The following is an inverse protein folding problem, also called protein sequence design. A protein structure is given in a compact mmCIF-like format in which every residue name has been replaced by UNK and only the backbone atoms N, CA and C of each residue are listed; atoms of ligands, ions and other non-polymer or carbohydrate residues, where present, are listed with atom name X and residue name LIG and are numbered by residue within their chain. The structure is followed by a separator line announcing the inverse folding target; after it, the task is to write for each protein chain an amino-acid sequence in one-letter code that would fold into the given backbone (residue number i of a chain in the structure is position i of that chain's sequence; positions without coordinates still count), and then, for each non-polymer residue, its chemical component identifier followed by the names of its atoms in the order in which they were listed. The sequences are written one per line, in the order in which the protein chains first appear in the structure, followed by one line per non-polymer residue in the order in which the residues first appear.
data_IF_533816154543
#
_entry.id   IF_533816154543
#
_cell.length_a   1.000
_cell.length_b   1.000
_cell.length_c   1.000
_cell.angle_alpha   90.00
_cell.angle_beta   90.00
_cell.angle_gamma   90.00
#
_symmetry.space_group_name_H-M   'P 1'
#
loop_
_entity.id
_entity.type
_entity.pdbx_description
1 polymer ?
#
# COMPACT_ATOMS: atom_id res chain seq x y z
N UNK A 1 -4.22 3.33 12.91
CA UNK A 1 -4.18 1.71 13.00
C UNK A 1 -3.73 1.56 11.69
N UNK A 2 -2.90 0.94 11.34
CA UNK A 2 -2.87 0.35 9.76
C UNK A 2 -3.26 -0.87 9.90
N UNK A 3 -4.77 -0.96 8.40
CA UNK A 3 -4.90 -1.99 8.34
C UNK A 3 -3.75 -3.16 7.47
N UNK A 4 -3.22 -3.88 7.96
CA UNK A 4 -2.45 -4.99 6.40
C UNK A 4 -3.04 -5.33 5.67
N UNK A 5 -3.86 -5.13 5.32
CA UNK A 5 -4.90 -5.97 4.13
C UNK A 5 -4.71 -5.13 2.88
N UNK A 6 -3.98 -4.91 2.03
CA UNK A 6 -3.95 -4.38 0.30
C UNK A 6 -4.60 -5.48 -0.78
N UNK A 7 -5.68 -5.00 -0.98
CA UNK A 7 -6.45 -5.30 -2.28
C UNK A 7 -5.59 -6.12 -3.22
N UNK A 8 -5.26 -7.29 -3.89
CA UNK A 8 -4.47 -8.09 -4.56
C UNK A 8 -5.28 -8.13 -5.99
N UNK A 9 -6.82 -8.57 -5.89
CA UNK A 9 -7.32 -9.20 -6.90
C UNK A 9 -8.90 -8.88 -6.47
N UNK A 10 -9.76 -8.80 -7.86
CA UNK A 10 -11.09 -8.16 -7.37
C UNK A 10 -11.73 -9.19 -8.77
N UNK A 11 -12.32 -10.01 -8.29
CA UNK A 11 -13.68 -10.97 -9.61
C UNK A 11 -15.03 -10.09 -9.31
N UNK A 12 -15.44 -9.57 -10.56
CA UNK A 12 -16.59 -8.43 -10.29
C UNK A 12 -18.01 -9.44 -10.60
N UNK A 13 -18.97 -9.36 -10.33
CA UNK A 13 -20.17 -10.05 -10.81
C UNK A 13 -20.03 -10.52 -12.40
N UNK A 14 -20.54 -11.09 -12.95
CA UNK A 14 -20.18 -11.37 -14.95
C UNK A 14 -21.55 -10.94 -14.78
N UNK A 15 -22.90 -10.81 -14.30
CA UNK A 15 -24.51 -10.67 -14.70
C UNK A 15 -25.15 -9.34 -14.19
N UNK A 16 -24.66 -9.05 -13.07
CA UNK A 16 -25.22 -7.78 -12.44
C UNK A 16 -24.52 -6.86 -12.00
N UNK A 17 -24.81 -5.63 -12.31
CA UNK A 17 -24.95 -4.17 -12.84
C UNK A 17 -25.43 -3.54 -11.80
N UNK A 18 -24.66 -2.45 -10.64
CA UNK A 18 -25.43 -1.73 -9.84
C UNK A 18 -25.25 -0.40 -10.78
N UNK A 19 -26.20 0.15 -10.46
CA UNK A 19 -26.88 1.83 -11.16
C UNK A 19 -26.12 2.92 -10.01
N UNK A 20 -25.10 3.54 -9.99
CA UNK A 20 -24.79 4.27 -9.07
C UNK A 20 -24.62 5.48 -9.54
N UNK A 21 -24.98 6.86 -9.35
CA UNK A 21 -24.41 8.49 -9.15
C UNK A 21 -23.75 8.98 -8.68
N UNK A 22 -22.88 9.26 -9.46
CA UNK A 22 -22.10 10.37 -9.25
C UNK A 22 -22.24 11.64 -8.64
N UNK A 23 -21.43 12.14 -7.90
CA UNK A 23 -21.63 13.80 -7.38
C UNK A 23 -22.17 14.74 -8.24
N UNK A 24 -22.06 14.65 -9.39
CA UNK A 24 -22.58 15.28 -10.44
C UNK A 24 -23.88 15.12 -10.75
N UNK A 25 -24.62 13.71 -10.56
CA UNK A 25 -25.68 13.92 -10.90
C UNK A 25 -25.54 12.44 -12.01
N UNK A 26 -24.71 11.96 -12.59
CA UNK A 26 -24.34 11.60 -13.49
C UNK A 26 -23.93 9.67 -13.21
N UNK A 27 -25.94 9.30 -13.82
CA UNK A 27 -25.74 7.74 -13.62
C UNK A 27 -24.77 6.61 -14.47
N UNK A 28 -23.77 5.66 -13.83
CA UNK A 28 -22.91 5.16 -14.19
C UNK A 28 -23.07 3.47 -13.83
N UNK A 29 -22.72 2.52 -14.64
CA UNK A 29 -23.27 1.14 -14.16
C UNK A 29 -21.67 0.35 -13.92
N UNK A 30 -21.50 -0.26 -12.88
CA UNK A 30 -20.26 -0.85 -12.38
C UNK A 30 -20.74 -2.04 -12.03
N UNK A 31 -19.83 -3.34 -12.26
CA UNK A 31 -20.04 -4.65 -11.58
C UNK A 31 -19.63 -4.33 -10.20
N UNK A 32 -20.33 -4.85 -9.19
CA UNK A 32 -19.95 -5.07 -7.70
C UNK A 32 -18.56 -6.05 -7.89
N UNK A 33 -17.91 -6.08 -6.81
CA UNK A 33 -16.94 -6.98 -6.32
C UNK A 33 -18.00 -8.75 -5.74
N UNK A 34 -18.09 -9.60 -6.59
CA UNK A 34 -18.00 -10.57 -5.97
C UNK A 34 -17.30 -11.24 -4.98
N UNK A 35 -15.69 -11.26 -5.74
CA UNK A 35 -15.05 -12.08 -4.92
C UNK A 35 -14.01 -10.91 -4.69
N UNK A 36 -13.44 -10.44 -3.19
CA UNK A 36 -12.18 -9.92 -3.41
C UNK A 36 -11.24 -10.55 -2.44
N UNK A 37 -10.15 -10.60 -3.24
CA UNK A 37 -8.57 -11.23 -2.58
C UNK A 37 -7.98 -10.17 -2.37
N UNK A 38 -7.65 -10.24 -0.43
CA UNK A 38 -6.99 -9.47 -0.33
C UNK A 38 -6.02 -10.02 0.14
N UNK A 39 -4.54 -9.23 -0.02
CA UNK A 39 -3.11 -10.19 0.55
C UNK A 39 -2.68 -9.05 2.10
N UNK A 40 -2.71 -9.91 3.06
CA UNK A 40 -2.04 -9.33 4.69
C UNK A 40 -0.89 -9.57 4.69
N UNK A 41 -0.40 -8.58 4.73
CA UNK A 41 0.83 -8.21 5.00
C UNK A 41 1.20 -9.25 6.58
N UNK A 42 2.38 -10.29 6.55
CA UNK A 42 2.47 -10.86 7.67
C UNK A 42 2.93 -10.23 8.83
N UNK A 43 3.63 -8.68 8.22
CA UNK A 43 4.31 -7.77 9.52
C UNK A 43 3.63 -7.48 11.01
N UNK A 44 4.14 -8.02 11.54
CA UNK A 44 3.38 -6.65 13.45
C UNK A 44 4.68 -5.85 13.35
N UNK A 45 5.44 -5.25 12.87
CA UNK A 45 6.30 -3.92 13.28
C UNK A 45 5.64 -2.58 12.60
N UNK A 46 4.68 -2.69 11.66
CA UNK A 46 4.44 -1.96 11.17
C UNK A 46 5.46 -0.86 9.36
N UNK A 47 6.39 -2.10 9.21
CA UNK A 47 7.44 -1.69 8.33
C UNK A 47 6.49 -1.18 7.00
N UNK A 48 5.42 -2.01 6.72
CA UNK A 48 4.09 -2.20 5.34
C UNK A 48 4.62 -2.41 4.10
N UNK A 49 5.57 -3.71 4.54
CA UNK A 49 6.25 -4.39 3.30
C UNK A 49 7.13 -5.63 3.63
N UNK A 50 6.95 -6.11 4.49
CA UNK A 50 7.19 -7.54 4.47
C UNK A 50 7.61 -8.24 3.15
N UNK A 51 6.54 -8.81 2.49
CA UNK A 51 5.72 -9.07 1.28
C UNK A 51 6.65 -8.43 0.14
N UNK A 52 7.15 -7.06 0.34
CA UNK A 52 8.54 -6.69 -0.76
C UNK A 52 7.40 -6.21 -1.66
N UNK A 53 6.32 -5.63 -1.03
CA UNK A 53 4.84 -5.12 -2.02
C UNK A 53 5.74 -3.57 -2.91
N UNK A 54 6.29 -2.57 -1.89
CA UNK A 54 7.43 -1.41 -2.09
C UNK A 54 8.64 -2.11 -1.73
N UNK A 55 9.09 -2.14 -2.75
CA UNK A 55 10.86 -2.47 -2.42
C UNK A 55 11.57 -1.15 -2.01
N UNK A 56 12.03 -1.25 -0.67
CA UNK A 56 12.19 0.14 -0.21
C UNK A 56 14.00 -0.15 -0.50
N UNK A 57 15.13 0.78 -0.43
CA UNK A 57 16.63 0.51 -0.14
C UNK A 57 16.66 -0.31 0.97
N UNK A 58 15.90 -0.27 2.25
CA UNK A 58 16.63 -1.55 3.21
C UNK A 58 16.64 -2.64 3.12
N UNK A 59 15.41 -3.20 1.70
CA UNK A 59 15.39 -4.24 1.18
C UNK A 59 16.08 -5.15 -0.06
N UNK A 60 17.02 -3.97 -0.83
CA UNK A 60 17.98 -4.37 -1.35
C UNK A 60 19.56 -4.58 -0.55
N UNK A 61 20.35 -5.11 -1.58
CA UNK A 61 21.49 -5.80 -1.22
C UNK A 61 22.67 -4.47 -1.02
N UNK A 62 22.12 -4.39 0.19
CA UNK A 62 23.11 -3.18 0.64
C UNK A 62 24.91 -2.68 -0.11
N UNK A 63 25.43 -3.83 -0.35
CA UNK A 63 26.47 -3.30 -0.76
C UNK A 63 26.61 -2.83 -2.19
N UNK A 64 25.92 -3.18 -3.02
CA UNK A 64 25.17 -3.04 -4.16
C UNK A 64 24.66 -1.65 -4.34
N UNK A 65 23.69 -1.42 -3.61
CA UNK A 65 23.81 0.46 -3.14
C UNK A 65 24.51 1.17 -2.59
N UNK A 66 25.41 0.76 -1.86
CA UNK A 66 26.68 1.95 -1.20
C UNK A 66 27.47 2.14 -2.60
N UNK A 67 27.50 0.98 -3.52
CA UNK A 67 28.38 0.87 -4.50
C UNK A 67 27.68 2.24 -5.65
N UNK A 68 26.25 2.00 -5.47
CA UNK A 68 25.73 2.88 -6.46
C UNK A 68 26.14 4.45 -5.92
N UNK A 69 25.54 4.34 -4.39
CA UNK A 69 25.66 5.59 -3.94
C UNK A 69 27.27 6.35 -4.41
N UNK A 70 28.19 5.50 -4.25
CA UNK A 70 29.46 5.95 -4.65
C UNK A 70 29.88 6.75 -6.19
N UNK A 71 29.22 5.68 -6.96
CA UNK A 71 29.02 6.09 -8.60
C UNK A 71 28.04 7.38 -8.51
N UNK A 72 27.20 7.64 -7.67
CA UNK A 72 26.37 8.64 -8.13
C UNK A 72 27.05 9.99 -7.64
N UNK A 73 27.77 9.68 -6.02
CA UNK A 73 28.54 10.74 -5.56
C UNK A 73 29.60 11.17 -7.12
N UNK A 74 30.50 10.37 -7.35
CA UNK A 74 31.12 10.77 -7.98
C UNK A 74 30.42 11.51 -9.19
N UNK A 75 29.64 11.13 -10.13
CA UNK A 75 28.72 11.88 -11.19
C UNK A 75 28.27 13.20 -10.50
N UNK A 76 28.01 13.62 -9.58
CA UNK A 76 26.89 14.41 -9.12
C UNK A 76 26.48 15.39 -9.62
N UNK A 77 28.08 16.05 -9.17
CA UNK A 77 28.69 17.78 -9.33
C UNK A 77 29.98 17.83 -10.09
N UNK A 78 30.80 16.42 -10.84
CA UNK A 78 31.91 16.55 -11.55
C UNK A 78 32.11 17.82 -12.42
N UNK A 79 33.43 18.79 -12.04
CA UNK A 79 33.33 19.74 -12.88
C UNK A 79 33.25 19.62 -14.19
N UNK A 80 33.53 18.48 -14.55
CA UNK A 80 32.96 18.32 -16.42
C UNK A 80 32.17 17.34 -16.22
N UNK A 81 30.93 16.84 -16.50
CA UNK A 81 29.79 16.36 -17.21
C UNK A 81 29.10 15.83 -15.98
N UNK A 82 29.17 16.89 -14.65
CA UNK A 82 28.46 16.24 -13.58
C UNK A 82 27.03 16.32 -13.88
N UNK A 83 25.87 15.89 -13.08
CA UNK A 83 24.68 16.04 -13.35
C UNK A 83 24.19 17.59 -12.78
N UNK A 84 24.43 17.87 -11.95
CA UNK A 84 24.14 19.20 -10.91
C UNK A 84 25.34 20.10 -11.04
N UNK A 85 25.28 21.52 -10.84
CA UNK A 85 26.44 22.58 -10.82
C UNK A 85 26.52 22.22 -9.38
N UNK A 86 28.58 22.75 -9.18
CA UNK A 86 29.12 21.81 -7.78
C UNK A 86 28.75 22.81 -6.59
N UNK A 87 28.56 24.55 -6.97
CA UNK A 87 28.07 25.61 -6.29
C UNK A 87 26.88 25.58 -5.86
N UNK A 88 26.11 25.43 -6.57
CA UNK A 88 24.82 25.95 -7.27
C UNK A 88 23.97 24.62 -7.03
N UNK A 89 24.57 23.63 -6.92
CA UNK A 89 23.32 22.47 -6.90
C UNK A 89 22.04 22.18 -7.83
N UNK A 90 22.12 23.19 -8.73
CA UNK A 90 21.23 23.16 -9.82
C UNK A 90 21.42 22.23 -10.66
N UNK A 91 20.45 21.80 -11.64
CA UNK A 91 20.66 20.83 -12.75
C UNK A 91 21.37 21.16 -14.33
N UNK A 92 22.25 20.88 -14.53
CA UNK A 92 23.31 20.86 -15.82
C UNK A 92 22.25 20.76 -16.77
N UNK A 93 21.76 19.13 -16.53
CA UNK A 93 20.95 18.95 -18.16
C UNK A 93 19.61 18.65 -17.61
N UNK A 94 18.62 18.28 -18.81
CA UNK A 94 17.19 18.29 -18.58
C UNK A 94 16.99 17.00 -17.72
N UNK A 95 16.16 17.03 -16.84
CA UNK A 95 15.67 16.27 -15.89
C UNK A 95 15.54 14.64 -16.47
N UNK A 96 15.22 14.38 -17.55
CA UNK A 96 15.36 13.16 -18.38
C UNK A 96 16.43 12.69 -18.46
N UNK A 97 17.59 13.58 -18.35
CA UNK A 97 18.85 13.15 -19.31
C UNK A 97 19.36 12.94 -17.53
N UNK A 98 19.16 13.50 -16.63
CA UNK A 98 19.83 13.43 -15.57
C UNK A 98 19.16 11.72 -15.34
N UNK A 99 17.95 12.10 -15.03
CA UNK A 99 17.22 10.33 -14.64
C UNK A 99 17.86 9.15 -15.80
N UNK A 100 18.20 9.21 -17.28
CA UNK A 100 18.73 8.31 -17.89
C UNK A 100 19.88 7.98 -17.62
N UNK A 101 20.52 9.09 -17.03
CA UNK A 101 22.45 8.85 -16.71
C UNK A 101 22.56 7.88 -15.43
N UNK A 102 21.43 8.54 -14.08
CA UNK A 102 21.37 7.89 -13.27
C UNK A 102 20.84 6.27 -12.94
N UNK A 103 19.65 6.18 -14.00
CA UNK A 103 19.86 4.70 -14.00
C UNK A 103 20.30 3.78 -14.85
N UNK A 104 21.45 4.14 -15.93
CA UNK A 104 22.45 3.65 -16.54
C UNK A 104 23.53 3.33 -15.96
N UNK A 105 23.66 4.47 -14.87
CA UNK A 105 24.83 4.16 -13.98
C UNK A 105 24.73 2.96 -13.35
N UNK A 106 23.57 2.72 -12.49
CA UNK A 106 23.16 2.16 -11.26
C UNK A 106 22.94 0.57 -11.96
N UNK A 107 22.44 0.65 -13.36
CA UNK A 107 22.18 -0.61 -13.63
C UNK A 107 23.36 -0.96 -14.76
N UNK A 108 24.24 -0.60 -14.88
CA UNK A 108 25.91 -0.96 -15.31
C UNK A 108 26.69 -1.34 -13.88
N UNK A 109 26.19 -0.86 -12.66
CA UNK A 109 27.34 -1.30 -11.50
C UNK A 109 26.07 -2.72 -11.20
N UNK A 110 24.95 -2.70 -10.79
CA UNK A 110 24.35 -3.66 -11.30
C UNK A 110 24.43 -5.03 -11.91
N UNK A 111 25.04 -5.24 -13.15
CA UNK A 111 24.82 -5.82 -13.76
C UNK A 111 26.80 -6.10 -14.23
N UNK A 112 27.25 -5.90 -12.79
CA UNK A 112 28.97 -5.66 -13.24
C UNK A 112 29.74 -5.50 -14.09
N UNK A 113 28.93 -3.92 -14.79
CA UNK A 113 29.72 -3.20 -15.80
C UNK A 113 29.73 -3.84 -16.72
N UNK A 114 28.43 -4.74 -17.70
CA UNK A 114 28.31 -5.17 -18.42
C UNK A 114 27.05 -4.47 -19.26
N UNK A 115 27.90 -3.72 -20.87
CA UNK A 115 27.65 -2.90 -21.34
C UNK A 115 26.00 -3.40 -22.18
N UNK A 116 26.26 -4.48 -23.19
CA UNK A 116 25.21 -5.07 -23.02
C UNK A 116 23.92 -5.05 -22.74
N UNK A 117 24.24 -5.86 -21.09
CA UNK A 117 22.69 -5.85 -20.00
C UNK A 117 22.63 -4.48 -20.18
N UNK A 118 23.22 -3.74 -19.83
CA UNK A 118 22.76 -1.85 -19.65
C UNK A 118 21.79 -1.54 -20.78
N UNK A 119 22.69 -1.80 -21.47
CA UNK A 119 21.58 -1.45 -22.49
C UNK A 119 20.59 -1.83 -23.37
N UNK A 120 20.23 -3.07 -23.20
CA UNK A 120 19.08 -3.64 -23.09
C UNK A 120 18.18 -3.70 -22.31
N UNK A 121 18.07 -3.59 -20.91
CA UNK A 121 17.44 -2.82 -19.73
C UNK A 121 17.10 -1.52 -20.29
N UNK A 122 18.40 -0.56 -20.28
CA UNK A 122 17.54 0.85 -20.62
C UNK A 122 16.83 0.57 -21.79
N UNK A 123 17.04 0.25 -22.71
CA UNK A 123 15.95 0.49 -24.19
C UNK A 123 14.58 -0.12 -23.86
N UNK A 124 14.55 -1.49 -22.92
CA UNK A 124 13.36 -2.08 -22.59
C UNK A 124 12.51 -1.07 -22.01
N UNK A 125 13.27 -0.55 -21.25
CA UNK A 125 12.28 0.52 -20.04
C UNK A 125 12.31 1.97 -19.92
N UNK A 126 13.03 2.19 -21.49
CA UNK A 126 13.17 3.65 -21.38
C UNK A 126 11.74 4.41 -21.35
N UNK A 127 10.79 3.97 -21.88
CA UNK A 127 9.84 4.91 -21.51
C UNK A 127 8.90 5.52 -20.25
N UNK A 128 9.05 4.20 -19.19
CA UNK A 128 9.10 3.88 -17.85
C UNK A 128 9.65 4.64 -17.44
N UNK A 129 10.98 4.78 -17.61
CA UNK A 129 12.18 5.72 -16.70
C UNK A 129 11.78 7.42 -16.84
N UNK A 130 11.45 7.68 -18.38
CA UNK A 130 11.02 8.75 -18.86
C UNK A 130 10.16 9.33 -18.11
N UNK A 131 8.75 8.26 -17.75
CA UNK A 131 7.79 8.73 -17.48
C UNK A 131 7.75 8.93 -16.07
N UNK A 132 8.69 8.07 -15.31
CA UNK A 132 8.57 8.12 -13.61
C UNK A 132 9.74 9.53 -13.49
N UNK A 133 10.42 9.87 -14.61
CA UNK A 133 11.11 11.22 -14.03
C UNK A 133 10.39 12.46 -13.84
N UNK A 134 9.18 12.33 -14.80
CA UNK A 134 8.46 13.85 -15.09
C UNK A 134 6.95 14.06 -14.13
N UNK A 135 6.50 12.52 -14.00
CA UNK A 135 5.21 12.66 -13.55
C UNK A 135 4.98 12.91 -11.98
N UNK A 136 3.55 14.02 -11.78
CA UNK A 136 3.45 14.50 -10.88
C UNK A 136 2.80 14.00 -9.90
N UNK A 137 3.13 12.81 -9.86
CA UNK A 137 2.41 12.05 -8.33
C UNK A 137 3.90 10.71 -8.31
N UNK A 138 4.71 10.83 -7.39
CA UNK A 138 5.75 9.72 -6.67
C UNK A 138 6.48 9.43 -7.88
N UNK A 139 6.81 10.86 -8.23
CA UNK A 139 8.33 10.76 -9.42
C UNK A 139 9.53 11.46 -8.68
N UNK A 140 10.84 11.19 -9.33
CA UNK A 140 12.37 11.99 -8.98
C UNK A 140 11.85 13.34 -9.37
N UNK A 141 11.20 14.24 -9.94
CA UNK A 141 10.92 15.79 -10.30
C UNK A 141 11.51 16.59 -9.23
N UNK A 142 10.85 16.12 -8.20
CA UNK A 142 10.59 17.23 -6.83
C UNK A 142 11.98 17.37 -6.34
N UNK A 143 12.48 16.11 -6.29
CA UNK A 143 14.02 15.62 -5.77
C UNK A 143 15.18 16.17 -6.92
N UNK A 144 14.33 16.50 -8.18
CA UNK A 144 15.88 16.52 -9.28
C UNK A 144 15.83 18.24 -9.16
N UNK A 145 14.64 18.76 -9.80
CA UNK A 145 14.45 19.91 -9.41
C UNK A 145 14.27 21.35 -8.25
N UNK A 146 14.60 20.26 -7.19
CA UNK A 146 14.24 21.02 -5.73
C UNK A 146 13.49 21.82 -5.10
N UNK A 147 12.29 21.26 -6.23
CA UNK A 147 10.71 22.41 -5.99
C UNK A 147 10.57 22.82 -5.09
N UNK A 148 10.63 22.43 -3.76
CA UNK A 148 10.66 22.70 -2.52
C UNK A 148 11.79 23.41 -1.43
N UNK A 149 12.63 23.33 -2.35
CA UNK A 149 14.15 24.24 -1.47
C UNK A 149 15.11 23.06 -1.13
N UNK A 150 15.70 23.15 -0.73
CA UNK A 150 17.29 22.92 -0.48
C UNK A 150 17.38 22.34 1.21
N UNK A 151 15.94 21.96 1.68
CA UNK A 151 16.50 21.44 2.84
C UNK A 151 17.36 19.90 3.34
N UNK A 152 17.69 18.92 2.34
CA UNK A 152 18.00 18.09 2.50
C UNK A 152 19.83 17.98 1.98
N UNK A 153 21.26 17.22 2.77
CA UNK A 153 22.53 17.48 2.56
C UNK A 153 22.72 17.10 1.11
N UNK A 154 24.15 17.27 0.08
CA UNK A 154 24.04 17.04 -1.04
C UNK A 154 24.22 15.38 -0.63
N UNK A 155 24.50 14.95 0.21
CA UNK A 155 24.94 13.63 0.19
C UNK A 155 23.51 12.64 0.62
N UNK A 156 22.22 13.30 1.45
CA UNK A 156 21.32 12.75 1.92
C UNK A 156 20.74 13.00 0.43
N UNK A 157 20.75 13.49 -0.41
CA UNK A 157 20.11 13.71 -1.98
C UNK A 157 20.82 12.53 -2.73
N UNK A 158 21.77 12.33 -3.14
CA UNK A 158 22.77 11.26 -3.43
C UNK A 158 22.44 9.69 -3.23
N UNK A 159 22.29 9.53 -1.87
CA UNK A 159 21.84 8.47 -1.20
C UNK A 159 20.41 7.98 -1.65
N UNK A 160 19.65 9.65 -1.13
CA UNK A 160 17.59 8.78 -1.79
C UNK A 160 17.72 8.39 -3.24
N UNK A 161 18.59 9.36 -4.16
CA UNK A 161 18.26 9.05 -5.32
C UNK A 161 18.74 7.63 -5.93
N UNK A 162 19.86 7.50 -5.57
CA UNK A 162 20.58 5.63 -5.62
C UNK A 162 19.79 5.04 -5.01
N UNK A 163 19.41 5.29 -3.89
CA UNK A 163 17.77 4.45 -2.98
C UNK A 163 16.52 4.19 -3.95
N UNK A 164 16.06 5.07 -4.46
CA UNK A 164 15.08 5.54 -5.41
C UNK A 164 15.07 4.51 -6.72
N UNK A 165 16.34 5.05 -7.53
CA UNK A 165 16.48 3.85 -8.54
C UNK A 165 16.60 3.06 -8.40
N UNK A 166 18.00 2.35 -7.59
CA UNK A 166 17.78 0.79 -7.50
C UNK A 166 16.61 -0.11 -7.08
N UNK A 167 15.77 0.45 -6.19
CA UNK A 167 14.47 -0.25 -5.72
C UNK A 167 13.55 0.23 -6.64
N UNK A 168 13.72 0.88 -7.86
CA UNK A 168 12.88 0.68 -9.32
C UNK A 168 13.27 -0.11 -10.05
N UNK A 169 14.98 -0.25 -10.24
CA UNK A 169 15.61 -1.34 -11.21
C UNK A 169 14.85 -2.97 -10.59
N UNK A 170 15.38 -2.95 -9.94
CA UNK A 170 14.62 -4.62 -8.40
C UNK A 170 13.31 -5.00 -8.93
N UNK A 171 12.19 -3.83 -8.73
CA UNK A 171 10.66 -3.85 -9.26
C UNK A 171 10.64 -4.52 -10.74
N UNK A 172 11.42 -3.52 -11.61
CA UNK A 172 11.24 -3.89 -13.11
C UNK A 172 11.86 -5.23 -13.04
N UNK A 173 12.81 -5.42 -12.46
CA UNK A 173 13.61 -7.49 -12.71
C UNK A 173 13.42 -8.35 -12.11
N UNK A 174 12.27 -8.10 -11.22
CA UNK A 174 11.33 -8.91 -10.63
C UNK A 174 10.44 -9.86 -11.14
N UNK A 175 10.82 -11.24 -11.04
CA UNK A 175 10.24 -12.12 -12.19
C UNK A 175 8.56 -11.93 -11.52
N UNK A 176 7.83 -12.01 -12.59
CA UNK A 176 6.28 -11.80 -12.11
C UNK A 176 5.21 -12.76 -11.21
N UNK A 177 6.05 -14.11 -10.78
CA UNK A 177 5.82 -15.15 -9.99
C UNK A 177 6.58 -14.78 -8.48
N UNK A 178 7.40 -13.89 -7.93
CA UNK A 178 8.19 -13.46 -7.01
C UNK A 178 7.00 -12.04 -6.65
N UNK A 179 5.78 -11.66 -7.44
CA UNK A 179 5.29 -10.91 -6.88
C UNK A 179 4.78 -10.67 -5.61
N UNK A 180 4.59 -10.15 -5.03
CA UNK A 180 4.00 -10.16 -3.54
C UNK A 180 2.33 -10.28 -4.04
N UNK A 181 1.58 -10.06 -5.00
CA UNK A 181 0.29 -9.97 -5.44
C UNK A 181 0.12 -12.05 -5.60
N UNK A 182 1.41 -12.78 -5.57
CA UNK A 182 1.19 -14.27 -6.11
C UNK A 182 1.39 -14.95 -4.49
N UNK A 183 1.68 -14.20 -3.43
CA UNK A 183 1.87 -14.98 -2.18
C UNK A 183 0.65 -15.23 -1.49
N UNK A 184 0.17 -16.64 -2.38
CA UNK A 184 -1.26 -17.13 -2.14
C UNK A 184 -1.22 -17.44 -0.72
N UNK A 185 -0.01 -18.27 0.42
CA UNK A 185 -0.27 -18.51 1.99
C UNK A 185 -0.87 -16.64 2.46
N UNK A 186 -0.78 -15.94 2.29
CA UNK A 186 -1.24 -14.77 2.51
C UNK A 186 -2.65 -14.01 1.72
N UNK A 187 -3.65 -14.39 1.62
CA UNK A 187 -4.81 -14.24 0.50
C UNK A 187 -5.74 -14.23 1.85
N UNK A 188 -6.12 -13.04 2.02
CA UNK A 188 -7.50 -13.27 2.78
C UNK A 188 -8.65 -13.41 1.69
N UNK A 189 -9.65 -14.54 1.54
CA UNK A 189 -10.54 -14.16 0.63
C UNK A 189 -12.03 -13.90 1.07
N UNK A 190 -12.71 -13.04 0.35
CA UNK A 190 -13.76 -12.57 0.84
C UNK A 190 -14.68 -12.55 -0.26
N UNK A 191 -16.02 -13.54 -0.15
CA UNK A 191 -16.83 -13.85 -1.16
C UNK A 191 -18.12 -13.12 -0.26
N UNK A 192 -18.13 -11.85 -0.87
CA UNK A 192 -19.79 -10.72 -0.97
C UNK A 192 -20.48 -11.43 -0.46
N UNK A 193 -21.52 -12.28 -1.45
CA UNK A 193 -22.62 -12.93 -1.33
C UNK A 193 -23.17 -13.71 0.05
N UNK A 194 -21.44 -14.49 0.06
CA UNK A 194 -21.27 -14.99 0.98
C UNK A 194 -20.99 -14.32 2.53
N UNK A 195 -20.67 -13.45 2.86
CA UNK A 195 -20.94 -12.53 3.92
C UNK A 195 -22.22 -11.50 4.48
N UNK A 196 -23.04 -11.44 2.96
CA UNK A 196 -23.83 -10.97 2.69
C UNK A 196 -25.09 -11.57 3.48
N UNK A 197 -24.95 -12.96 3.12
CA UNK A 197 -26.11 -14.22 3.85
C UNK A 197 -25.31 -14.66 4.78
N UNK A 198 -24.30 -14.45 5.50
CA UNK A 198 -24.19 -14.42 6.93
C UNK A 198 -24.50 -13.69 7.87
N UNK A 199 -24.21 -12.26 7.57
CA UNK A 199 -24.96 -11.67 7.48
C UNK A 199 -26.75 -11.67 8.12
N UNK A 200 -27.20 -11.41 6.81
CA UNK A 200 -29.08 -11.39 7.18
C UNK A 200 -29.45 -12.98 8.09
N UNK A 201 -28.47 -13.80 7.68
CA UNK A 201 -29.24 -15.29 8.37
C UNK A 201 -28.62 -15.59 9.96
N UNK A 202 -27.43 -14.70 10.57
CA UNK A 202 -27.20 -15.51 11.32
C UNK A 202 -26.78 -14.01 12.36
N UNK A 203 -26.17 -12.77 11.52
CA UNK A 203 -25.93 -11.46 12.48
C UNK A 203 -27.39 -10.74 13.04
N UNK A 204 -26.82 -10.66 14.55
CA UNK A 204 -28.54 -9.89 14.95
C UNK A 204 -27.59 -7.99 15.47
N UNK A 205 -28.65 -7.52 15.62
CA UNK A 205 -28.22 -5.93 15.82
C UNK A 205 -28.09 -6.39 17.60
N UNK A 206 -26.88 -5.52 18.37
CA UNK A 206 -26.43 -5.75 19.67
C UNK A 206 -27.57 -5.13 20.17
N UNK A 207 -28.16 -4.37 20.04
CA UNK A 207 -29.36 -3.68 20.74
C UNK A 207 -30.74 -4.44 20.76
N UNK A 208 -31.34 -3.66 20.08
CA UNK A 208 -32.54 -4.66 19.44
C UNK A 208 -32.53 -5.92 19.59
N UNK A 209 -31.58 -6.06 19.29
CA UNK A 209 -31.94 -8.24 18.90
C UNK A 209 -32.48 -8.81 17.58
N UNK A 210 -32.47 -7.96 16.65
CA UNK A 210 -33.49 -7.87 15.23
C UNK A 210 -32.18 -8.08 14.17
N UNK A 211 -32.37 -9.46 13.19
CA UNK A 211 -31.64 -9.00 12.35
C UNK A 211 -31.55 -8.60 10.90
N UNK A 212 -30.41 -8.16 10.48
CA UNK A 212 -30.66 -7.36 9.34
C UNK A 212 -30.75 -7.76 7.90
N UNK A 213 -31.55 -6.93 7.03
CA UNK A 213 -31.85 -7.27 5.71
C UNK A 213 -30.86 -7.63 5.08
N UNK A 214 -30.98 -7.96 3.59
CA UNK A 214 -30.32 -8.49 2.62
C UNK A 214 -29.56 -7.57 2.16
N UNK A 215 -28.34 -7.10 2.38
CA UNK A 215 -27.48 -5.98 1.52
C UNK A 215 -27.56 -4.67 2.92
N UNK A 216 -27.56 -4.92 3.89
CA UNK A 216 -27.71 -3.83 4.66
C UNK A 216 -26.40 -4.03 5.30
N UNK A 217 -25.97 -2.41 5.57
CA UNK A 217 -24.75 -2.10 5.60
C UNK A 217 -24.20 -1.52 7.35
N UNK A 218 -24.54 -2.29 8.45
CA UNK A 218 -24.66 -2.06 9.89
C UNK A 218 -23.16 -1.36 9.72
N UNK A 219 -23.89 -0.11 11.13
CA UNK A 219 -22.82 0.02 11.94
C UNK A 219 -22.19 -0.80 12.55
N UNK A 220 -20.51 -0.30 12.58
CA UNK A 220 -19.64 -0.56 14.45
C UNK A 220 -18.75 -0.01 14.78
N UNK A 221 -19.34 0.01 16.27
CA UNK A 221 -18.19 0.59 16.68
C UNK A 221 -17.09 -0.42 17.16
N UNK A 222 -16.18 -1.11 16.61
CA UNK A 222 -15.08 -1.82 16.90
C UNK A 222 -14.77 -1.97 15.16
N UNK A 223 -13.39 -1.90 15.16
CA UNK A 223 -12.31 -2.20 14.14
C UNK A 223 -11.75 -3.31 14.31
N UNK A 224 -11.94 -3.84 15.15
CA UNK A 224 -11.11 -5.37 15.41
C UNK A 224 -12.23 -6.56 15.82
N UNK A 225 -13.36 -6.68 15.56
CA UNK A 225 -14.29 -7.19 15.56
C UNK A 225 -14.18 -8.92 15.13
N UNK A 226 -14.52 -9.59 15.65
CA UNK A 226 -14.43 -11.15 14.71
C UNK A 226 -14.89 -11.55 13.47
N UNK A 227 -15.88 -10.62 13.02
CA UNK A 227 -16.54 -10.88 11.93
C UNK A 227 -18.20 -11.48 12.15
N UNK A 228 -18.96 -11.55 11.29
CA UNK A 228 -19.90 -12.92 11.22
C UNK A 228 -19.82 -13.99 12.21
N UNK A 229 -20.66 -14.24 13.18
CA UNK A 229 -20.44 -14.88 14.35
C UNK A 229 -21.82 -15.73 14.33
N UNK A 230 -21.84 -16.71 14.71
CA UNK A 230 -23.26 -17.58 14.61
C UNK A 230 -24.48 -16.96 16.36
N UNK A 231 -23.61 -16.24 16.73
CA UNK A 231 -24.12 -15.93 18.11
C UNK A 231 -24.11 -14.35 18.36
N UNK A 232 -24.44 -13.50 17.32
CA UNK A 232 -24.40 -12.18 16.89
C UNK A 232 -22.97 -11.76 17.06
N UNK A 233 -22.93 -10.56 16.15
CA UNK A 233 -21.52 -9.85 16.50
C UNK A 233 -21.96 -8.89 17.47
N UNK A 234 -20.61 -8.66 18.62
CA UNK A 234 -20.65 -7.49 19.57
C UNK A 234 -20.27 -6.16 18.44
N UNK A 235 -20.46 -5.33 19.20
CA UNK A 235 -20.75 -3.85 18.73
C UNK A 235 -21.30 -3.47 17.33
N UNK A 236 -22.29 -4.22 16.57
CA UNK A 236 -22.41 -4.44 15.36
C UNK A 236 -23.94 -3.82 15.65
N UNK A 237 -24.44 -2.60 15.26
CA UNK A 237 -25.63 -1.96 15.26
C UNK A 237 -26.56 -1.70 13.89
N UNK A 238 -27.75 -1.75 14.29
CA UNK A 238 -28.64 -0.88 13.18
C UNK A 238 -28.18 0.35 13.16
N UNK A 239 -28.70 1.21 12.03
CA UNK A 239 -28.13 2.74 12.30
C UNK A 239 -29.00 3.88 13.33
N UNK A 240 -30.59 3.41 13.12
CA UNK A 240 -31.26 3.83 14.31
C UNK A 240 -30.94 3.63 15.66
N UNK A 241 -30.27 2.48 15.55
CA UNK A 241 -29.65 1.84 17.31
C UNK A 241 -28.52 2.08 17.79
N UNK A 242 -27.51 3.10 16.86
CA UNK A 242 -26.29 3.41 17.33
C UNK A 242 -26.57 4.63 18.13
N UNK A 243 -26.47 4.12 19.67
CA UNK A 243 -26.33 5.50 20.73
C UNK A 243 -24.95 5.34 21.27
N UNK A 244 -24.26 6.24 21.04
CA UNK A 244 -23.04 5.99 22.22
C UNK A 244 -22.74 5.72 23.45
N UNK A 245 -23.99 6.07 24.02
CA UNK A 245 -23.68 6.09 25.53
C UNK A 245 -24.46 4.71 25.91
N UNK A 246 -24.95 4.05 25.03
CA UNK A 246 -25.76 2.94 25.11
C UNK A 246 -25.16 2.01 24.80
N UNK A 247 -24.09 1.78 24.32
CA UNK A 247 -23.12 0.66 24.10
C UNK A 247 -23.64 -0.50 25.02
N UNK A 248 -23.57 -1.68 24.16
CA UNK A 248 -23.50 -2.78 24.43
C UNK A 248 -22.71 -3.90 25.72
N UNK A 249 -22.01 -2.55 26.49
CA UNK A 249 -21.50 -3.17 27.68
C UNK A 249 -22.03 -4.62 28.38
N UNK A 250 -21.30 -5.48 27.74
CA UNK A 250 -22.33 -6.86 27.44
C UNK A 250 -22.91 -7.12 29.12
N UNK A 251 -23.98 -7.56 29.59
CA UNK A 251 -24.07 -7.98 30.66
C UNK A 251 -23.53 -9.05 30.91
N UNK A 252 -22.26 -8.99 31.26
CA UNK A 252 -20.89 -9.11 31.86
C UNK A 252 -20.95 -9.13 33.59
N UNK A 253 -22.53 -8.51 33.68
CA UNK A 253 -23.26 -8.06 34.94
C UNK A 253 -22.96 -9.50 35.55
N UNK A 254 -22.14 -10.54 35.93
CA UNK A 254 -22.17 -11.88 36.54
C UNK A 254 -23.58 -11.28 37.32
N UNK A 255 -24.10 -12.58 38.13
CA UNK A 255 -24.93 -12.21 39.26
C UNK A 255 -24.59 -11.37 40.20
N UNK A 256 -24.72 -10.52 40.61
CA UNK A 256 -24.33 -9.43 41.58
C UNK A 256 -23.29 -10.72 42.75
N UNK A 257 -22.51 -10.52 43.08
CA UNK A 257 -21.95 -11.13 44.16
C UNK A 257 -22.35 -11.68 45.18
N UNK A 258 -23.06 -12.29 45.43
CA UNK A 258 -24.49 -12.78 46.89
C UNK A 258 -23.91 -12.44 48.14
N UNK A 259 -24.26 -11.26 48.93
CA UNK A 259 -23.78 -10.49 50.05
C UNK A 259 -23.99 -11.68 50.75
N UNK A 260 -22.73 -12.37 51.29
CA UNK A 260 -22.34 -13.44 52.03
C UNK A 260 -23.70 -12.75 53.40
N UNK A 261 -24.25 -13.48 53.81
CA UNK A 261 -25.21 -13.59 55.07
C UNK A 261 -24.19 -12.88 55.83
N UNK A 262 -24.06 -13.06 56.96
CA UNK A 262 -23.86 -12.00 58.23
C UNK A 262 -24.13 -13.67 59.52
N UNK A 263 -22.76 -14.13 59.61
CA UNK A 263 -23.10 -14.75 60.99
C UNK A 263 -22.95 -14.30 62.03
N UNK A 264 -24.30 -14.74 62.95
CA UNK A 264 -24.22 -14.64 64.49
C UNK A 264 -23.83 -15.19 64.90
#
# INVERSE_FOLDING_TARGET
MHDPSTVAHEIKYPWWRSKHQDVYGKWSYYHDSFITIWHEDPETDGSDDSCGWFIRSRHADQKVLEAIVKDFDFEWDRETGGWFHPVSGDPRLSLHAIALNMFATAVHRMFDYDWDKRNAFMNAHLYQILYFAENNTDSMYEGLVQKYGRSRSREERVAQHAGMVYTWILRALRPWYKHPRWHVWHWRIQVHPLQSFKRWAFSKCCRCQKGFSWGYCPTSNSWNGKGPSWTGEEGVYHNDCRNPEADCVAQAVGPAPQQAKPTA
#
